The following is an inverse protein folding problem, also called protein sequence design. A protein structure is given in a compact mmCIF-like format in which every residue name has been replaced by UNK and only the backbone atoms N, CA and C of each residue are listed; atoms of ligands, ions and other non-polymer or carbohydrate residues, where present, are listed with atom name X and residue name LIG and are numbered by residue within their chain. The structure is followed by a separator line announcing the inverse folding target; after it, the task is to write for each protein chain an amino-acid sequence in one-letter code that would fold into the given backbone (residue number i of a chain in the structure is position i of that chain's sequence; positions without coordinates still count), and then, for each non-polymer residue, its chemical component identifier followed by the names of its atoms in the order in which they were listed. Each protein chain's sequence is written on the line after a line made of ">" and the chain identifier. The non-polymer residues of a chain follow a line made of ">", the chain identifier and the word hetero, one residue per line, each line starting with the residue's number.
data_IF_857273269341
#
_entry.id   IF_857273269341
#
_cell.length_a   1.000
_cell.length_b   1.000
_cell.length_c   1.000
_cell.angle_alpha   90.00
_cell.angle_beta   90.00
_cell.angle_gamma   90.00
#
_symmetry.space_group_name_H-M   'P 1'
#
loop_
_entity.id
_entity.type
_entity.pdbx_description
1 polymer ?
#
# COMPACT_ATOMS: atom_id res chain seq x y z
N UNK A 1 -19.01 -14.68 -1.42
CA UNK A 1 -18.32 -13.85 -2.33
C UNK A 1 -17.05 -13.94 -2.89
N UNK A 2 -16.21 -13.61 -2.49
CA UNK A 2 -14.85 -13.98 -3.14
C UNK A 2 -14.43 -14.91 -3.99
N UNK A 3 -15.19 -16.34 -3.34
CA UNK A 3 -15.01 -17.65 -4.90
C UNK A 3 -15.89 -17.07 -5.84
N UNK A 4 -16.67 -16.76 -5.88
CA UNK A 4 -17.68 -15.94 -6.90
C UNK A 4 -16.88 -15.34 -7.99
N UNK A 5 -16.18 -13.92 -6.92
CA UNK A 5 -15.73 -13.14 -7.95
C UNK A 5 -14.15 -13.90 -9.01
N UNK A 6 -13.80 -14.71 -8.35
CA UNK A 6 -12.62 -15.40 -8.92
C UNK A 6 -12.94 -16.42 -9.79
N UNK A 7 -14.46 -16.65 -10.33
CA UNK A 7 -14.96 -17.23 -11.74
C UNK A 7 -15.48 -16.45 -12.09
N UNK A 8 -15.50 -15.45 -12.02
CA UNK A 8 -15.07 -14.02 -13.45
C UNK A 8 -14.03 -14.42 -14.04
N UNK A 9 -13.43 -14.55 -15.43
CA UNK A 9 -12.38 -14.65 -16.13
C UNK A 9 -11.98 -13.27 -16.23
N UNK A 10 -12.39 -12.57 -16.59
CA UNK A 10 -11.89 -11.19 -16.35
C UNK A 10 -11.18 -10.41 -15.74
N UNK A 11 -11.95 -10.53 -14.16
CA UNK A 11 -12.02 -9.82 -13.11
C UNK A 11 -10.45 -10.35 -12.51
N UNK A 12 -10.51 -12.14 -12.60
CA UNK A 12 -9.16 -12.63 -12.28
C UNK A 12 -7.90 -12.60 -12.92
N UNK A 13 -8.14 -12.19 -14.51
CA UNK A 13 -7.15 -11.74 -15.50
C UNK A 13 -5.95 -10.15 -15.02
N UNK A 14 -7.46 -9.55 -14.85
CA UNK A 14 -6.97 -8.30 -14.06
C UNK A 14 -6.39 -8.15 -12.68
N UNK A 15 -6.89 -8.92 -11.72
CA UNK A 15 -5.77 -9.08 -10.48
C UNK A 15 -4.48 -9.91 -10.62
N UNK A 16 -4.75 -11.10 -11.69
CA UNK A 16 -3.04 -11.67 -12.10
C UNK A 16 -2.26 -10.80 -12.46
N UNK A 17 -2.87 -9.78 -13.28
CA UNK A 17 -1.60 -9.01 -13.88
C UNK A 17 -1.35 -7.71 -13.12
N UNK A 18 -2.16 -7.47 -12.35
CA UNK A 18 -2.09 -6.27 -11.51
C UNK A 18 -0.75 -6.78 -9.99
N UNK A 19 -1.20 -8.26 -9.89
CA UNK A 19 0.08 -8.77 -9.45
C UNK A 19 1.37 -8.75 -9.98
N UNK A 20 1.36 -9.14 -11.28
CA UNK A 20 2.47 -9.64 -12.22
C UNK A 20 3.13 -7.81 -12.33
N UNK A 21 2.23 -6.74 -11.77
CA UNK A 21 2.86 -5.70 -11.96
C UNK A 21 3.51 -5.13 -10.87
N UNK A 22 3.12 -5.54 -9.84
CA UNK A 22 4.04 -5.31 -8.37
C UNK A 22 5.22 -5.99 -8.28
N UNK A 23 5.04 -7.07 -8.70
CA UNK A 23 6.52 -7.76 -9.08
C UNK A 23 7.48 -7.13 -9.99
N UNK A 24 7.17 -6.39 -10.52
CA UNK A 24 7.85 -5.94 -11.79
C UNK A 24 8.47 -4.78 -10.98
N UNK A 25 7.34 -4.02 -10.53
CA UNK A 25 8.24 -2.63 -9.57
C UNK A 25 9.12 -3.13 -8.60
N UNK A 26 8.73 -4.37 -7.73
CA UNK A 26 10.01 -4.63 -6.83
C UNK A 26 11.59 -5.03 -7.51
N UNK A 27 11.50 -5.34 -8.77
CA UNK A 27 12.88 -5.53 -9.51
C UNK A 27 13.10 -4.36 -10.11
N UNK A 28 12.23 -3.03 -10.08
CA UNK A 28 13.00 -1.79 -10.52
C UNK A 28 13.83 -0.97 -9.22
N UNK A 29 14.69 -0.27 -9.61
CA UNK A 29 15.22 0.69 -9.20
C UNK A 29 14.25 1.69 -7.94
N UNK A 30 15.11 2.95 -7.38
CA UNK A 30 15.54 3.24 -6.27
C UNK A 30 14.27 4.36 -6.94
N UNK A 31 14.04 5.03 -7.59
CA UNK A 31 13.14 5.71 -8.40
C UNK A 31 11.85 5.25 -8.50
N UNK A 32 11.43 4.27 -8.97
CA UNK A 32 10.04 3.67 -8.94
C UNK A 32 9.82 3.38 -7.61
N UNK A 33 10.55 2.97 -6.80
CA UNK A 33 10.82 2.54 -5.38
C UNK A 33 10.69 3.80 -4.62
N UNK A 34 10.68 4.77 -5.01
CA UNK A 34 10.30 6.37 -4.14
C UNK A 34 9.41 6.92 -4.96
N UNK A 35 8.45 6.14 -6.17
CA UNK A 35 7.17 6.82 -6.78
C UNK A 35 6.35 6.08 -5.91
N UNK A 36 6.53 4.96 -5.65
CA UNK A 36 5.77 3.78 -5.05
C UNK A 36 5.66 4.07 -3.35
N UNK A 37 6.70 4.59 -2.92
CA UNK A 37 6.84 5.22 -1.47
C UNK A 37 5.79 6.79 -0.97
N UNK A 38 6.09 7.18 -2.21
CA UNK A 38 5.46 8.52 -1.94
C UNK A 38 3.76 8.42 -2.52
N UNK A 39 3.82 7.29 -3.08
CA UNK A 39 2.29 7.11 -3.51
C UNK A 39 1.30 6.42 -1.50
N UNK A 40 1.88 5.41 -1.49
CA UNK A 40 1.75 4.88 0.03
C UNK A 40 1.80 6.23 1.02
N UNK A 41 2.61 7.15 1.30
CA UNK A 41 2.85 8.10 2.23
C UNK A 41 1.57 8.99 1.68
N UNK A 42 1.18 9.37 0.32
CA UNK A 42 0.10 10.42 0.25
C UNK A 42 -1.68 9.55 0.36
N UNK A 43 -1.71 8.15 0.25
CA UNK A 43 -2.79 7.65 0.59
C UNK A 43 -3.22 7.60 1.32
N UNK A 44 -2.46 7.35 2.70
CA UNK A 44 -3.08 6.88 4.08
C UNK A 44 -4.07 7.90 4.52
N UNK A 45 -4.88 7.62 5.01
CA UNK A 45 -6.47 8.77 5.13
C UNK A 45 -6.51 9.58 4.09
N UNK A 46 -6.67 9.13 2.46
CA UNK A 46 -6.98 10.25 1.77
C UNK A 46 -7.51 8.78 0.08
N UNK A 47 -7.63 9.62 -0.92
CA UNK A 47 -8.10 8.77 -2.36
C UNK A 47 -6.48 8.10 -2.58
N UNK A 48 -7.18 7.53 -2.85
CA UNK A 48 -5.87 6.37 -3.33
C UNK A 48 -5.73 6.63 -5.11
N UNK A 49 -7.00 6.79 -5.26
CA UNK A 49 -6.71 7.29 -6.45
C UNK A 49 -5.78 8.76 -7.09
N UNK A 50 -6.49 9.47 -6.24
CA UNK A 50 -5.93 10.98 -6.15
C UNK A 50 -4.27 11.09 -5.79
N UNK A 51 -3.91 10.36 -4.97
CA UNK A 51 -2.64 9.61 -4.29
C UNK A 51 -1.72 9.77 -5.51
N UNK A 52 -2.19 8.58 -6.30
CA UNK A 52 -1.72 7.53 -7.49
C UNK A 52 -1.52 9.39 -8.17
N UNK A 53 -2.39 9.84 -8.83
CA UNK A 53 -2.35 10.68 -9.83
C UNK A 53 -0.91 11.74 -9.33
N UNK A 54 -1.24 12.47 -7.84
CA UNK A 54 -0.46 13.29 -7.67
C UNK A 54 0.82 12.39 -7.50
N UNK A 55 1.33 11.50 -7.39
CA UNK A 55 2.50 10.85 -6.93
C UNK A 55 3.33 10.81 -8.33
N UNK A 56 2.73 10.39 -9.10
CA UNK A 56 2.84 10.59 -10.65
C UNK A 56 3.58 11.66 -11.25
N UNK A 57 2.50 13.07 -10.94
CA UNK A 57 3.01 14.46 -11.16
C UNK A 57 4.27 14.66 -10.47
N UNK A 58 4.73 14.30 -9.20
CA UNK A 58 5.74 14.93 -8.64
C UNK A 58 6.77 14.19 -9.20
N UNK A 59 6.48 12.86 -9.64
CA UNK A 59 7.32 12.16 -10.15
C UNK A 59 7.99 12.61 -11.78
N UNK A 60 6.88 12.90 -12.50
CA UNK A 60 7.18 13.07 -14.35
C UNK A 60 7.68 14.32 -14.22
N UNK A 61 7.25 15.58 -12.81
CA UNK A 61 8.13 16.70 -13.06
C UNK A 61 9.21 17.10 -12.74
N UNK A 62 9.86 15.89 -11.81
CA UNK A 62 11.20 15.45 -11.10
C UNK A 62 10.94 15.88 -10.09
N UNK A 63 9.74 16.75 -9.58
CA UNK A 63 9.78 17.16 -7.85
C UNK A 63 10.14 16.14 -7.04
N UNK A 64 9.90 15.11 -7.23
CA UNK A 64 10.45 14.00 -6.43
C UNK A 64 11.93 13.90 -5.91
N UNK A 65 12.02 14.19 -7.10
CA UNK A 65 14.43 14.25 -6.64
C UNK A 65 15.02 15.29 -6.69
N UNK A 66 14.43 16.52 -6.98
CA UNK A 66 15.18 17.77 -6.77
C UNK A 66 14.49 18.62 -6.34
N UNK A 67 13.25 18.84 -5.73
CA UNK A 67 11.86 19.95 -5.33
C UNK A 67 12.81 19.61 -4.09
N UNK A 68 12.36 20.98 -3.25
CA UNK A 68 12.44 21.85 -1.87
C UNK A 68 11.31 20.99 -1.38
N UNK A 69 11.02 21.14 -0.05
CA UNK A 69 10.13 20.22 0.98
C UNK A 69 9.11 22.02 0.21
N UNK A 70 9.26 23.10 0.04
CA UNK A 70 8.77 23.94 -0.11
C UNK A 70 7.75 23.93 -1.34
N UNK A 71 8.51 23.38 -2.62
CA UNK A 71 7.88 23.04 -3.98
C UNK A 71 6.93 21.89 -4.22
N UNK A 72 7.04 20.74 -3.12
CA UNK A 72 6.87 19.75 -2.96
C UNK A 72 5.25 20.26 -2.83
N UNK A 73 5.07 20.85 -1.36
CA UNK A 73 4.39 21.35 -0.12
C UNK A 73 3.19 22.36 -1.45
N UNK A 74 3.55 22.77 -2.31
CA UNK A 74 2.87 24.07 -2.80
C UNK A 74 2.29 23.15 -4.10
N UNK A 75 3.34 22.01 -4.93
CA UNK A 75 2.45 21.42 -5.49
C UNK A 75 0.99 20.69 -4.99
N UNK A 76 1.27 20.31 -3.69
CA UNK A 76 0.36 19.51 -2.73
C UNK A 76 -1.03 20.41 -2.93
N UNK A 77 -0.53 21.36 -2.62
CA UNK A 77 -1.36 22.82 -2.18
C UNK A 77 -2.32 22.43 -3.63
N UNK A 78 -1.84 23.07 -4.59
CA UNK A 78 -2.37 23.34 -6.43
C UNK A 78 -3.52 21.86 -6.09
N UNK A 79 -2.76 20.64 -6.05
CA UNK A 79 -3.91 19.53 -6.45
C UNK A 79 -4.92 18.92 -5.49
N UNK A 80 -4.81 20.16 -4.78
CA UNK A 80 -6.01 20.27 -3.41
C UNK A 80 -5.47 19.26 -2.68
N UNK A 81 -4.51 18.75 -2.09
CA UNK A 81 -3.98 17.35 -1.59
C UNK A 81 -4.63 17.85 0.36
N UNK A 82 -5.09 17.25 0.94
CA UNK A 82 -5.58 17.83 2.44
C UNK A 82 -4.91 18.08 3.48
N UNK A 83 -3.04 16.89 3.39
CA UNK A 83 -2.13 16.66 4.35
C UNK A 83 -0.82 17.23 3.27
N UNK A 84 -1.01 18.38 2.98
CA UNK A 84 0.25 19.25 2.53
C UNK A 84 1.64 19.02 3.28
N UNK A 85 1.80 19.08 4.72
CA UNK A 85 2.73 18.85 5.41
C UNK A 85 3.58 17.60 5.46
N UNK A 86 2.89 17.10 4.55
CA UNK A 86 3.65 15.05 4.36
C UNK A 86 4.79 15.55 2.88
N UNK A 87 4.88 16.59 2.67
CA UNK A 87 5.38 17.07 1.73
C UNK A 87 7.23 16.83 2.28
N UNK A 88 7.28 16.76 3.93
CA UNK A 88 8.26 16.78 4.76
C UNK A 88 8.60 15.05 4.74
N UNK A 89 8.04 14.44 5.03
CA UNK A 89 7.82 12.75 4.94
C UNK A 89 8.35 11.87 3.40
N UNK A 90 8.21 13.06 2.58
CA UNK A 90 8.74 12.72 1.35
C UNK A 90 9.86 12.91 0.69
N UNK A 91 10.43 13.82 1.58
CA UNK A 91 11.80 14.74 1.25
C UNK A 91 12.63 13.67 1.78
N UNK A 92 12.08 13.19 3.65
CA UNK A 92 12.81 12.52 4.39
C UNK A 92 13.01 10.95 3.41
N UNK A 93 11.84 10.28 3.04
CA UNK A 93 11.99 9.51 2.53
C UNK A 93 12.96 9.02 1.15
N UNK A 94 12.88 10.29 0.19
CA UNK A 94 13.98 10.19 -0.62
C UNK A 94 15.50 10.12 -0.17
N UNK A 95 16.00 10.81 1.43
CA UNK A 95 17.17 10.81 1.81
C UNK A 95 17.43 9.13 2.07
N UNK A 96 16.92 8.34 2.17
CA UNK A 96 16.83 7.03 2.73
C UNK A 96 16.58 5.52 1.46
N UNK A 97 16.01 6.00 0.72
CA UNK A 97 15.41 5.31 -0.17
C UNK A 97 16.29 4.03 -0.96
N UNK A 98 17.91 4.55 -1.37
CA UNK A 98 18.48 3.85 -1.53
C UNK A 98 19.12 2.64 -0.82
N UNK A 99 18.92 3.19 0.69
CA UNK A 99 19.23 2.40 2.19
C UNK A 99 18.36 1.08 1.87
N UNK A 100 17.06 1.80 1.48
CA UNK A 100 15.40 0.38 1.91
C UNK A 100 15.65 -0.15 0.60
N UNK A 101 16.04 0.69 -0.60
CA UNK A 101 16.08 -0.52 -1.71
C UNK A 101 16.91 -1.39 -1.59
N UNK A 102 18.29 -1.52 -0.75
CA UNK A 102 18.85 -2.29 -0.59
C UNK A 102 19.33 -3.26 0.41
N UNK A 103 17.87 -3.36 1.42
CA UNK A 103 17.83 -4.14 3.13
C UNK A 103 16.96 -4.55 2.70
N UNK A 104 15.60 -3.81 1.84
CA UNK A 104 14.27 -4.69 2.13
C UNK A 104 14.28 -5.83 1.58
N UNK A 105 14.73 -6.10 0.39
CA UNK A 105 14.89 -7.95 -0.38
C UNK A 105 15.17 -8.84 0.40
N UNK A 106 16.47 -8.34 1.25
CA UNK A 106 17.02 -9.72 1.84
C UNK A 106 16.15 -9.79 3.06
N UNK A 107 15.39 -9.07 3.57
CA UNK A 107 14.50 -9.27 4.69
C UNK A 107 13.12 -10.10 4.25
N UNK A 108 12.73 -10.71 5.38
CA UNK A 108 11.38 -11.72 5.15
C UNK A 108 10.43 -10.63 5.47
N UNK A 109 8.77 -10.73 4.76
CA UNK A 109 7.81 -10.06 4.66
C UNK A 109 7.61 -9.02 6.14
N UNK A 110 7.81 -9.90 6.96
CA UNK A 110 7.64 -9.00 8.61
C UNK A 110 9.07 -8.37 9.06
N UNK A 111 9.76 -8.79 8.88
CA UNK A 111 11.21 -8.22 9.74
C UNK A 111 11.69 -6.48 8.52
N UNK A 112 10.87 -7.01 7.09
CA UNK A 112 10.59 -5.82 6.38
C UNK A 112 9.87 -4.51 6.25
N UNK A 113 8.58 -4.88 6.98
CA UNK A 113 7.56 -4.13 7.52
C UNK A 113 7.91 -3.49 8.63
N UNK A 114 8.53 -4.19 9.52
CA UNK A 114 8.85 -3.71 10.96
C UNK A 114 9.93 -2.68 10.60
N UNK A 115 11.16 -2.90 9.79
CA UNK A 115 11.84 -2.04 9.07
C UNK A 115 11.84 -1.03 8.80
N UNK A 116 10.66 -1.11 7.92
CA UNK A 116 9.81 0.18 7.37
C UNK A 116 9.11 1.20 7.66
N UNK A 117 8.52 0.25 9.32
CA UNK A 117 7.71 1.02 10.38
C UNK A 117 8.62 2.25 11.02
N UNK A 118 9.97 1.40 11.32
CA UNK A 118 11.24 1.96 11.60
C UNK A 118 11.98 2.99 11.37
N UNK A 119 12.48 3.23 9.76
CA UNK A 119 12.77 4.04 8.96
C UNK A 119 12.26 5.08 8.30
N UNK A 120 10.79 4.86 7.71
CA UNK A 120 10.21 5.42 7.23
C UNK A 120 9.32 6.45 8.15
N UNK A 121 9.73 7.89 7.89
CA UNK A 121 8.53 9.07 8.38
C UNK A 121 7.68 8.95 8.48
N UNK A 122 6.17 8.67 8.62
CA UNK A 122 5.15 8.59 7.71
C UNK A 122 4.32 7.24 7.68
N UNK A 123 4.74 5.92 7.84
CA UNK A 123 4.85 4.90 7.66
C UNK A 123 4.23 4.09 9.23
N UNK A 124 3.30 3.34 9.17
CA UNK A 124 3.02 2.84 9.91
C UNK A 124 2.82 1.01 9.34
N UNK A 125 2.20 0.16 9.92
CA UNK A 125 1.58 -0.78 9.79
C UNK A 125 1.04 -1.30 8.55
N UNK A 126 0.08 -0.28 8.48
CA UNK A 126 -0.65 -0.44 7.38
C UNK A 126 -0.45 0.29 5.67
N UNK A 127 0.62 1.34 5.94
CA UNK A 127 1.35 2.01 4.72
C UNK A 127 2.84 1.54 4.58
N UNK A 128 3.04 0.30 5.81
CA UNK A 128 4.59 -0.33 5.30
C UNK A 128 4.30 -1.92 4.61
N UNK A 129 2.95 -2.43 5.03
CA UNK A 129 2.11 -3.28 3.95
C UNK A 129 1.96 -3.44 2.75
N UNK A 130 1.46 -1.52 2.57
CA UNK A 130 0.88 -1.81 1.15
C UNK A 130 2.07 -1.20 0.54
N UNK A 131 2.93 -0.67 0.42
CA UNK A 131 4.54 -0.38 0.00
C UNK A 131 5.16 -1.19 -0.61
N UNK A 132 4.97 -3.04 0.39
CA UNK A 132 6.07 -4.24 0.27
C UNK A 132 4.67 -5.13 -1.11
N UNK A 133 3.09 -4.52 -0.48
CA UNK A 133 2.61 -5.54 -1.22
C UNK A 133 2.62 -4.70 -2.79
N UNK A 134 3.15 -3.63 -3.12
CA UNK A 134 3.20 -2.77 -4.19
C UNK A 134 4.48 -2.79 -5.07
N UNK A 135 5.68 -3.84 -3.91
CA UNK A 135 6.43 -3.71 -4.57
C UNK A 135 6.87 -5.61 -4.47
N UNK A 136 5.95 -6.30 -4.57
CA UNK A 136 5.72 -7.84 -5.16
C UNK A 136 5.75 -8.64 -3.77
N UNK A 137 5.83 -8.25 -2.72
CA UNK A 137 5.21 -9.17 -1.68
C UNK A 137 3.93 -9.51 -1.49
N UNK A 138 3.46 -10.64 -1.18
CA UNK A 138 2.07 -11.25 -1.26
C UNK A 138 1.68 -11.79 0.10
N UNK A 139 2.30 -12.14 0.84
CA UNK A 139 1.67 -12.35 2.47
C UNK A 139 1.57 -11.48 3.14
N UNK A 140 1.08 -10.42 3.30
CA UNK A 140 1.15 -9.14 4.33
C UNK A 140 -0.06 -8.32 3.90
N UNK A 141 -1.00 -8.25 5.02
CA UNK A 141 -2.54 -7.76 5.00
C UNK A 141 -2.32 -6.17 5.30
N UNK A 142 -3.47 -5.29 4.33
CA UNK A 142 -3.37 -4.14 4.12
C UNK A 142 -4.61 -3.40 5.14
N UNK A 143 -4.46 -3.46 6.40
CA UNK A 143 -5.43 -3.60 7.13
C UNK A 143 -5.80 -2.44 7.35
N UNK A 144 -6.90 -1.30 6.72
CA UNK A 144 -7.20 -0.20 6.62
C UNK A 144 -8.87 -0.11 6.93
N UNK A 145 -9.32 0.64 6.57
CA UNK A 145 -10.81 0.81 7.14
C UNK A 145 -12.02 0.39 6.34
N UNK A 146 -11.56 0.15 5.08
CA UNK A 146 -11.97 -0.53 4.03
C UNK A 146 -12.50 -2.37 4.71
N UNK A 147 -11.07 -2.54 5.25
CA UNK A 147 -11.00 -3.60 5.04
C UNK A 147 -11.49 -4.66 6.86
N UNK A 148 -11.04 -3.55 7.65
CA UNK A 148 -11.75 -3.53 8.94
C UNK A 148 -13.24 -3.74 8.68
N UNK A 149 -13.94 -2.83 7.88
CA UNK A 149 -15.57 -2.37 7.39
C UNK A 149 -15.82 -3.91 7.44
N UNK A 150 -15.36 -3.91 5.89
CA UNK A 150 -15.94 -5.43 5.41
C UNK A 150 -15.64 -6.65 6.32
N UNK A 151 -14.33 -6.84 6.75
CA UNK A 151 -14.37 -7.71 8.00
C UNK A 151 -15.55 -8.01 9.30
N UNK A 152 -15.96 -6.98 9.55
CA UNK A 152 -17.26 -6.92 10.54
C UNK A 152 -17.93 -7.38 10.03
N UNK A 153 -18.54 -6.78 8.69
CA UNK A 153 -19.74 -7.06 7.79
C UNK A 153 -19.86 -8.57 7.78
N UNK A 154 -19.02 -9.55 7.32
CA UNK A 154 -18.73 -10.44 7.29
C UNK A 154 -18.60 -11.49 8.73
N UNK A 155 -18.48 -10.74 9.48
CA UNK A 155 -18.10 -11.81 11.41
C UNK A 155 -16.87 -12.51 11.28
N UNK A 156 -16.04 -11.95 10.44
CA UNK A 156 -14.39 -11.92 10.72
C UNK A 156 -14.14 -11.39 11.80
N UNK A 157 -13.90 -10.70 11.96
CA UNK A 157 -13.82 -9.83 13.03
C UNK A 157 -14.85 -8.65 14.21
N UNK A 158 -15.08 -9.02 15.71
CA UNK A 158 -15.66 -8.03 16.27
C UNK A 158 -15.59 -6.47 15.62
N UNK A 159 -16.10 -5.59 16.12
CA UNK A 159 -15.91 -4.06 15.98
C UNK A 159 -14.52 -3.74 16.52
N UNK A 160 -14.08 -2.48 16.20
CA UNK A 160 -12.65 -2.47 16.46
C UNK A 160 -12.84 -0.59 16.93
N UNK A 161 -12.93 -0.65 17.76
CA UNK A 161 -12.58 1.12 18.40
C UNK A 161 -11.13 1.59 18.04
N UNK A 162 -10.20 1.23 18.25
CA UNK A 162 -8.46 1.57 17.81
C UNK A 162 -8.11 0.29 17.71
N UNK A 163 -6.82 0.72 16.30
CA UNK A 163 -6.35 -0.31 15.75
C UNK A 163 -4.69 -0.27 15.66
N UNK A 164 -4.75 -0.90 17.15
CA UNK A 164 -3.09 -1.21 17.88
C UNK A 164 -2.25 -2.20 16.89
N UNK A 165 -0.97 -2.00 17.09
CA UNK A 165 -0.27 -3.36 16.27
C UNK A 165 -0.61 -4.48 16.68
N UNK A 166 -1.21 -5.00 18.11
CA UNK A 166 -1.64 -6.13 18.08
C UNK A 166 -2.62 -6.49 17.31
N UNK A 167 -3.67 -5.70 17.79
CA UNK A 167 -5.06 -5.56 16.47
C UNK A 167 -4.94 -5.49 15.46
N UNK A 168 -3.72 -4.82 15.28
CA UNK A 168 -3.59 -5.22 13.64
C UNK A 168 -3.23 -6.80 12.95
N UNK A 169 -1.99 -7.14 13.70
CA UNK A 169 -1.47 -8.51 13.52
C UNK A 169 -2.31 -9.80 13.71
N UNK A 170 -3.69 -9.33 14.64
CA UNK A 170 -5.15 -10.50 14.97
C UNK A 170 -5.50 -10.76 13.64
N UNK A 171 -6.30 -9.10 13.16
CA UNK A 171 -6.50 -9.06 11.52
C UNK A 171 -6.03 -9.92 10.46
N UNK A 172 -4.71 -9.58 10.21
CA UNK A 172 -4.14 -10.25 9.47
C UNK A 172 -4.00 -11.25 9.17
N UNK A 173 -3.55 -12.16 10.71
CA UNK A 173 -3.79 -13.49 10.73
C UNK A 173 -5.07 -14.04 10.47
N UNK A 174 -6.27 -13.55 10.66
CA UNK A 174 -7.57 -13.83 10.09
C UNK A 174 -8.63 -13.75 9.13
N UNK A 175 -7.12 -13.08 8.26
CA UNK A 175 -7.38 -12.73 7.06
C UNK A 175 -6.39 -13.54 6.36
N UNK A 176 -5.31 -14.20 7.08
CA UNK A 176 -4.25 -15.06 6.23
C UNK A 176 -5.26 -16.13 6.19
N UNK A 177 -5.89 -16.96 6.97
CA UNK A 177 -7.24 -17.69 7.38
C UNK A 177 -7.87 -17.64 6.28
N UNK A 178 -8.81 -17.31 5.83
CA UNK A 178 -9.37 -16.52 5.00
C UNK A 178 -8.55 -17.23 3.19
N UNK A 179 -7.24 -16.32 2.74
CA UNK A 179 -6.60 -16.83 1.95
C UNK A 179 -6.20 -18.05 1.82
N UNK A 180 -5.83 -18.65 2.98
CA UNK A 180 -4.91 -20.13 2.95
C UNK A 180 -6.64 -21.27 2.53
N UNK A 181 -7.61 -20.86 2.80
CA UNK A 181 -8.94 -21.78 2.86
C UNK A 181 -9.44 -21.54 1.47
N UNK A 182 -9.06 -19.86 0.56
CA UNK A 182 -9.23 -20.14 -0.56
C UNK A 182 -7.92 -20.44 -1.58
N UNK A 183 -7.26 -20.83 -1.33
CA UNK A 183 -5.52 -20.91 -1.93
C UNK A 183 -5.31 -19.63 -2.87
N UNK A 184 -5.27 -18.52 -2.19
CA UNK A 184 -4.49 -17.34 -2.59
C UNK A 184 -3.37 -16.72 -1.51
N UNK A 185 -3.23 -15.55 -1.80
CA UNK A 185 -2.45 -15.00 -1.21
C UNK A 185 -2.91 -14.08 -0.89
N UNK A 186 -2.48 -13.01 0.60
CA UNK A 186 -3.05 -12.29 1.09
C UNK A 186 -3.20 -10.82 0.63
N UNK A 187 -1.71 -10.76 -0.90
CA UNK A 187 -2.21 -9.31 -1.94
C UNK A 187 -3.38 -9.78 -2.37
N UNK A 188 -3.35 -10.79 -3.35
CA UNK A 188 -4.40 -11.45 -4.47
C UNK A 188 -5.94 -11.11 -3.72
N UNK A 189 -6.12 -11.27 -2.37
CA UNK A 189 -7.26 -11.46 -1.45
C UNK A 189 -7.77 -9.66 -1.55
N UNK A 190 -6.67 -8.92 -1.04
CA UNK A 190 -6.99 -8.00 -0.36
C UNK A 190 -7.40 -6.81 -1.56
N UNK A 191 -6.50 -7.39 -3.32
CA UNK A 191 -7.22 -6.79 -4.33
C UNK A 191 -8.71 -6.87 -4.48
N UNK A 192 -8.89 -8.33 -4.24
CA UNK A 192 -10.48 -8.38 -4.55
C UNK A 192 -11.39 -8.01 -3.03
N UNK A 193 -11.33 -7.95 -2.44
CA UNK A 193 -11.78 -7.04 -1.48
C UNK A 193 -11.73 -5.67 -1.77
N UNK A 194 -10.87 -5.14 -1.90
CA UNK A 194 -10.59 -3.55 -3.11
C UNK A 194 -12.15 -4.09 -4.09
N UNK A 195 -12.03 -4.54 -4.67
CA UNK A 195 -12.83 -4.65 -6.19
C UNK A 195 -14.41 -4.73 -5.25
N UNK A 196 -15.20 -5.37 -3.98
CA UNK A 196 -16.06 -4.98 -3.78
C UNK A 196 -16.79 -4.22 -3.12
N UNK A 197 -15.35 -2.76 -2.64
CA UNK A 197 -16.15 -1.71 -2.30
C UNK A 197 -16.08 -0.83 -2.94
N UNK A 198 -15.16 -0.71 -4.48
CA UNK A 198 -14.83 0.17 -5.47
C UNK A 198 -15.83 -0.23 -6.58
N UNK A 199 -15.31 -1.53 -7.27
CA UNK A 199 -15.86 -2.39 -9.01
C UNK A 199 -14.52 -2.02 -9.47
N UNK A 200 -14.00 -1.35 -8.98
CA UNK A 200 -12.80 -1.61 -9.47
C UNK A 200 -10.87 -2.24 -9.38
N UNK A 201 -10.52 -2.87 -9.97
CA UNK A 201 -8.77 -2.96 -9.45
C UNK A 201 -8.00 -1.75 -9.22
N UNK A 202 -7.65 -1.81 -8.20
CA UNK A 202 -6.23 -0.98 -8.32
C UNK A 202 -4.89 -1.15 -7.60
N UNK A 203 -4.25 -0.08 -6.91
CA UNK A 203 -3.08 -0.20 -6.06
C UNK A 203 -3.26 -0.54 -4.77
#
# INVERSE_FOLDING_TARGET
>A
MIRSLRNNSELRRTVESRLREFEEIGRMGSDIWMKEMTFCLLAANYSAVTAYRIAELLFSSNLLFRGSKEDIRDMLIREGYRFPNRSAYIVNAREIIDEIRSVVPDLNDFKARDYLVSRVKGFGMKESSHFLRNTGRKNLAIVDRHIIRVSVEYGLIDHVRSLTRRRYLEIEEKLRGVANRLEITLAELDLYLWYTKTGFVFR
#
